data_IF_255502044316
#
_entry.id   IF_255502044316
#
_cell.length_a   1.000
_cell.length_b   1.000
_cell.length_c   1.000
_cell.angle_alpha   90.00
_cell.angle_beta   90.00
_cell.angle_gamma   90.00
#
_symmetry.space_group_name_H-M   'P 1'
#
loop_
_entity.id
_entity.type
_entity.pdbx_description
1 polymer ?
#
# COMPACT_ATOMS: atom_id res chain seq x y z
N UNK A 1 25.81 29.04 -7.08
CA UNK A 1 25.80 30.37 -7.79
C UNK A 1 25.22 29.76 -9.20
N UNK A 2 25.85 29.11 -9.97
CA UNK A 2 25.24 28.33 -11.31
C UNK A 2 23.80 28.21 -10.91
N UNK A 3 23.58 27.26 -10.12
CA UNK A 3 21.95 26.86 -10.27
C UNK A 3 20.76 28.03 -9.68
N UNK A 4 21.54 28.99 -9.19
CA UNK A 4 20.57 30.38 -8.51
C UNK A 4 20.39 30.84 -9.59
N UNK A 5 21.13 31.44 -10.49
CA UNK A 5 21.26 32.05 -12.02
C UNK A 5 20.83 31.28 -13.19
N UNK A 6 20.31 29.82 -12.82
CA UNK A 6 19.80 29.36 -14.07
C UNK A 6 18.11 29.39 -13.42
N UNK A 7 18.13 29.45 -12.21
CA UNK A 7 16.65 29.38 -11.73
C UNK A 7 16.01 30.96 -11.62
N UNK A 8 16.77 32.18 -11.53
CA UNK A 8 16.37 32.91 -11.73
C UNK A 8 16.18 33.74 -13.37
N UNK A 9 17.59 32.99 -14.22
CA UNK A 9 16.96 33.08 -15.66
C UNK A 9 15.90 32.59 -16.61
N UNK A 10 15.57 31.41 -15.89
CA UNK A 10 14.08 30.27 -15.83
C UNK A 10 12.71 31.19 -16.00
N UNK A 11 12.68 31.72 -14.68
CA UNK A 11 11.99 32.85 -13.84
C UNK A 11 11.94 33.93 -15.03
N UNK A 12 12.91 34.15 -15.25
CA UNK A 12 12.82 35.59 -16.16
C UNK A 12 12.26 35.17 -17.38
N UNK A 13 12.64 34.26 -17.74
CA UNK A 13 12.12 33.69 -19.33
C UNK A 13 10.35 33.29 -19.46
N UNK A 14 10.21 32.95 -18.08
CA UNK A 14 8.81 32.30 -18.09
C UNK A 14 7.99 33.60 -17.55
N UNK A 15 8.40 34.52 -17.12
CA UNK A 15 8.12 36.31 -17.19
C UNK A 15 7.71 36.39 -18.49
N UNK A 16 8.60 36.58 -19.36
CA UNK A 16 8.06 37.38 -20.60
C UNK A 16 7.35 36.19 -21.31
N UNK A 17 7.39 34.97 -21.08
CA UNK A 17 6.72 33.68 -21.81
C UNK A 17 5.01 34.26 -21.67
N UNK A 18 4.77 34.76 -20.31
CA UNK A 18 3.47 35.01 -19.82
C UNK A 18 2.58 36.06 -20.95
N UNK A 19 3.36 36.66 -21.75
CA UNK A 19 2.31 38.03 -22.23
C UNK A 19 1.93 37.45 -23.88
N UNK A 20 2.28 36.47 -24.15
CA UNK A 20 2.35 35.81 -25.53
C UNK A 20 1.09 35.21 -25.58
N UNK A 21 0.24 35.49 -26.78
CA UNK A 21 -1.13 34.41 -27.02
C UNK A 21 -0.63 33.03 -27.89
N UNK A 22 -0.02 32.24 -26.98
CA UNK A 22 0.56 31.11 -27.63
C UNK A 22 0.27 29.91 -27.26
N UNK A 23 -0.80 29.60 -28.27
CA UNK A 23 -0.88 28.00 -28.13
C UNK A 23 -0.25 27.01 -27.02
N UNK A 24 -1.55 25.85 -27.37
CA UNK A 24 -1.54 24.54 -26.93
C UNK A 24 -0.10 24.00 -26.06
N UNK A 25 0.58 24.04 -27.18
CA UNK A 25 1.35 23.16 -27.70
C UNK A 25 2.97 24.12 -26.55
N UNK A 26 2.95 25.01 -25.97
CA UNK A 26 4.25 25.87 -25.29
C UNK A 26 3.45 25.78 -23.43
N UNK A 27 2.20 25.95 -23.56
CA UNK A 27 2.01 25.32 -22.10
C UNK A 27 2.15 23.76 -21.36
N UNK A 28 1.86 23.16 -22.65
CA UNK A 28 2.90 21.62 -22.25
C UNK A 28 3.70 21.70 -21.87
N UNK A 29 4.90 22.28 -22.83
CA UNK A 29 5.98 22.84 -22.66
C UNK A 29 6.79 23.30 -21.23
N UNK A 30 5.84 24.29 -20.97
CA UNK A 30 6.13 24.84 -19.91
C UNK A 30 5.80 24.16 -18.27
N UNK A 31 4.44 23.13 -18.31
CA UNK A 31 4.13 22.11 -17.03
C UNK A 31 5.19 21.23 -17.19
N UNK A 32 6.12 20.60 -18.61
CA UNK A 32 7.34 20.21 -18.23
C UNK A 32 8.08 20.84 -17.20
N UNK A 33 8.88 21.60 -17.62
CA UNK A 33 9.78 22.42 -17.38
C UNK A 33 9.35 22.80 -15.83
N UNK A 34 8.24 23.00 -15.31
CA UNK A 34 7.71 23.82 -13.78
C UNK A 34 8.12 22.40 -13.35
N UNK A 35 7.88 21.00 -13.74
CA UNK A 35 7.95 19.44 -13.12
C UNK A 35 9.30 19.36 -12.95
N UNK A 36 9.66 19.88 -13.28
CA UNK A 36 11.51 19.42 -13.94
C UNK A 36 12.40 20.32 -12.79
N UNK A 37 11.88 22.03 -12.99
CA UNK A 37 12.25 22.92 -11.80
C UNK A 37 12.01 22.30 -10.12
N UNK A 38 10.94 21.64 -10.11
CA UNK A 38 10.75 21.07 -8.62
C UNK A 38 11.47 19.94 -8.41
N UNK A 39 11.47 19.23 -9.14
CA UNK A 39 12.11 17.91 -9.26
C UNK A 39 13.82 18.09 -8.90
N UNK A 40 14.36 19.11 -9.70
CA UNK A 40 15.58 19.69 -9.08
C UNK A 40 15.75 20.18 -8.24
N UNK A 41 14.71 21.28 -7.57
CA UNK A 41 15.21 21.73 -6.06
C UNK A 41 15.13 20.24 -5.13
N UNK A 42 13.92 19.58 -5.35
CA UNK A 42 14.52 18.41 -4.32
C UNK A 42 15.43 17.44 -4.39
N UNK A 43 15.79 17.13 -5.74
CA UNK A 43 17.18 16.63 -5.87
C UNK A 43 18.70 17.75 -5.08
N UNK A 44 18.44 18.99 -4.88
CA UNK A 44 19.13 19.91 -4.57
C UNK A 44 19.22 19.90 -2.79
N UNK A 45 18.05 19.63 -2.25
CA UNK A 45 18.15 19.48 -0.88
C UNK A 45 18.24 18.13 -0.50
N UNK A 46 18.15 17.27 -0.90
CA UNK A 46 18.94 15.27 -0.84
C UNK A 46 20.31 16.16 -1.01
N UNK A 47 20.71 16.71 -2.21
CA UNK A 47 22.44 16.47 -1.96
C UNK A 47 23.09 18.08 -1.29
N UNK A 48 22.47 18.25 -0.98
CA UNK A 48 23.21 19.93 0.11
C UNK A 48 22.73 18.73 1.57
N UNK A 49 21.74 18.28 2.29
CA UNK A 49 22.12 17.56 3.04
C UNK A 49 22.85 16.53 2.82
N UNK A 50 23.43 15.64 1.75
CA UNK A 50 24.23 14.94 1.37
C UNK A 50 25.62 15.86 1.67
N UNK A 51 26.06 16.70 1.47
CA UNK A 51 26.99 17.49 1.89
C UNK A 51 27.38 17.78 3.26
N UNK A 52 26.45 17.87 4.19
CA UNK A 52 26.85 18.03 5.50
C UNK A 52 27.24 16.81 6.25
N UNK A 53 28.46 16.79 6.97
CA UNK A 53 28.91 15.53 7.33
C UNK A 53 28.23 15.07 8.47
N UNK A 54 27.67 16.03 9.15
CA UNK A 54 26.74 15.63 10.23
C UNK A 54 25.65 14.49 10.17
N UNK A 55 24.68 15.21 8.97
CA UNK A 55 23.70 14.78 8.62
C UNK A 55 23.98 13.52 7.77
N UNK A 56 24.84 13.30 6.55
CA UNK A 56 25.15 12.05 6.57
C UNK A 56 25.75 11.00 7.36
N UNK A 57 25.81 11.40 8.60
CA UNK A 57 25.80 10.03 9.86
C UNK A 57 24.56 9.98 10.45
N UNK A 58 23.43 10.52 9.92
CA UNK A 58 22.33 10.57 10.52
C UNK A 58 21.51 9.84 9.59
N UNK A 59 21.56 10.51 8.15
CA UNK A 59 21.04 9.39 6.92
C UNK A 59 21.85 8.14 6.76
N UNK A 60 22.62 7.74 7.06
CA UNK A 60 23.58 6.49 7.20
C UNK A 60 22.92 5.49 8.04
N UNK A 61 22.77 5.96 9.07
CA UNK A 61 21.89 5.41 10.25
C UNK A 61 20.39 5.17 10.09
N UNK A 62 19.87 6.04 9.48
CA UNK A 62 18.67 5.86 8.94
C UNK A 62 18.95 4.85 7.96
N UNK A 63 19.14 4.95 6.85
CA UNK A 63 19.47 3.95 5.88
C UNK A 63 19.52 2.70 6.39
N UNK A 64 20.49 2.59 6.93
CA UNK A 64 20.73 0.86 7.80
C UNK A 64 19.07 0.92 8.74
N UNK A 65 18.70 1.22 8.88
CA UNK A 65 17.08 0.93 9.87
C UNK A 65 16.24 0.69 8.83
N UNK A 66 16.17 1.27 7.87
CA UNK A 66 15.27 1.43 6.31
C UNK A 66 15.98 -0.06 5.64
N UNK A 67 17.02 -0.49 5.76
CA UNK A 67 17.28 -1.55 5.25
C UNK A 67 16.65 -2.84 5.88
N UNK A 68 16.55 -3.15 7.38
CA UNK A 68 16.07 -3.55 8.15
C UNK A 68 14.58 -3.93 7.92
N UNK A 69 14.48 -2.53 8.00
CA UNK A 69 12.80 -2.52 7.92
C UNK A 69 12.60 -2.96 6.58
N UNK A 70 13.14 -3.11 5.57
CA UNK A 70 12.76 -3.42 4.44
C UNK A 70 12.66 -5.65 4.67
N UNK A 71 13.44 -5.88 5.27
CA UNK A 71 13.37 -7.64 5.58
C UNK A 71 12.00 -7.90 6.51
N UNK A 72 11.77 -6.99 7.55
CA UNK A 72 10.59 -6.90 8.37
C UNK A 72 9.44 -6.86 7.41
N UNK A 73 9.47 -5.89 6.80
CA UNK A 73 8.23 -6.26 5.68
C UNK A 73 7.79 -7.07 4.55
N UNK A 74 8.97 -7.64 4.05
CA UNK A 74 9.24 -8.65 3.40
C UNK A 74 8.72 -10.08 4.42
N UNK A 75 9.21 -10.23 5.31
CA UNK A 75 8.71 -10.87 6.23
C UNK A 75 7.32 -11.00 7.12
N UNK A 76 6.41 -9.45 6.79
CA UNK A 76 5.19 -9.73 7.24
C UNK A 76 4.04 -10.01 5.63
N UNK A 77 4.95 -9.61 4.68
CA UNK A 77 4.06 -9.63 3.63
C UNK A 77 4.17 -10.88 3.54
N UNK A 78 4.85 -11.94 3.74
CA UNK A 78 5.04 -13.22 3.36
C UNK A 78 3.68 -13.97 4.50
N UNK A 79 3.99 -13.74 5.39
CA UNK A 79 2.84 -14.01 6.52
C UNK A 79 1.40 -13.75 5.94
N UNK A 80 1.22 -12.60 5.49
CA UNK A 80 0.08 -12.16 4.91
C UNK A 80 -0.20 -12.99 3.95
N UNK A 81 0.59 -13.46 2.76
CA UNK A 81 0.14 -14.34 1.62
C UNK A 81 -0.25 -15.91 1.87
N UNK A 82 0.96 -16.16 3.16
CA UNK A 82 0.20 -17.37 3.69
C UNK A 82 -0.91 -17.62 4.85
N UNK A 83 -1.19 -16.67 4.94
CA UNK A 83 -2.48 -16.70 6.28
C UNK A 83 -3.74 -16.02 5.19
N UNK A 84 -3.75 -15.13 4.15
CA UNK A 84 -4.28 -15.01 2.83
C UNK A 84 -4.80 -16.15 2.15
N UNK A 85 -3.72 -16.78 1.42
CA UNK A 85 -4.19 -18.34 1.17
C UNK A 85 -5.10 -19.35 1.78
N UNK A 86 -4.80 -19.45 3.21
CA UNK A 86 -5.37 -20.00 3.74
C UNK A 86 -7.18 -20.01 3.76
N UNK A 87 -6.84 -18.17 4.08
CA UNK A 87 -8.50 -17.75 4.21
C UNK A 87 -9.08 -18.22 2.94
N UNK A 88 -8.54 -17.86 1.90
CA UNK A 88 -9.26 -17.87 0.46
C UNK A 88 -9.74 -19.27 0.33
N UNK A 89 -8.75 -20.16 0.56
CA UNK A 89 -9.33 -21.40 0.50
C UNK A 89 -10.01 -22.03 1.23
N UNK A 90 -10.36 -21.33 2.76
CA UNK A 90 -11.37 -22.37 3.46
C UNK A 90 -12.28 -21.34 3.20
N UNK A 91 -12.34 -19.99 2.20
CA UNK A 91 -13.57 -19.44 2.08
C UNK A 91 -14.25 -20.14 0.50
N UNK A 92 -13.50 -20.57 -0.49
CA UNK A 92 -13.79 -20.88 -1.12
C UNK A 92 -14.15 -22.51 -1.02
N UNK A 93 -13.93 -23.15 -0.37
CA UNK A 93 -14.47 -24.49 -0.02
C UNK A 93 -15.78 -24.29 0.60
N UNK A 94 -15.74 -23.71 1.64
CA UNK A 94 -16.89 -22.92 1.82
C UNK A 94 -18.26 -22.66 1.05
N UNK A 95 -17.87 -22.28 0.22
CA UNK A 95 -19.02 -21.07 -1.15
C UNK A 95 -19.23 -22.42 -2.03
N UNK A 96 -18.15 -23.36 -2.16
CA UNK A 96 -18.23 -24.86 -2.83
C UNK A 96 -19.17 -25.53 -2.45
N UNK A 97 -19.82 -25.41 -0.71
CA UNK A 97 -20.41 -26.66 -0.11
C UNK A 97 -21.74 -25.95 0.86
N UNK A 98 -22.68 -26.99 0.39
CA UNK A 98 -24.69 -26.34 0.71
C UNK A 98 -24.43 -25.22 0.68
N UNK A 99 -26.00 -25.12 -0.57
CA UNK A 99 -25.88 -23.39 -0.53
C UNK A 99 -27.42 -23.17 0.19
N UNK A 100 -27.88 -24.11 1.24
CA UNK A 100 -29.61 -24.11 2.37
C UNK A 100 -29.22 -23.32 3.53
N UNK A 101 -28.07 -23.48 3.59
CA UNK A 101 -27.94 -23.20 5.44
C UNK A 101 -27.09 -21.77 5.20
N UNK A 102 -27.03 -20.46 4.25
CA UNK A 102 -25.96 -19.83 4.29
C UNK A 102 -26.98 -18.29 4.54
N UNK A 103 -26.30 -17.67 5.48
CA UNK A 103 -27.04 -16.31 5.42
C UNK A 103 -26.32 -15.07 4.25
N UNK A 104 -27.37 -15.17 3.09
CA UNK A 104 -27.07 -13.69 1.89
C UNK A 104 -26.53 -12.65 2.19
N UNK A 105 -26.29 -11.95 3.75
CA UNK A 105 -25.28 -11.20 4.38
C UNK A 105 -23.87 -11.76 4.13
N UNK A 106 -23.39 -12.78 5.20
CA UNK A 106 -22.49 -13.70 5.54
C UNK A 106 -21.66 -13.62 4.21
N UNK A 107 -22.32 -14.34 3.27
CA UNK A 107 -21.88 -14.97 2.39
C UNK A 107 -21.43 -13.41 1.08
N UNK A 108 -22.14 -12.84 0.98
CA UNK A 108 -21.34 -11.39 0.01
C UNK A 108 -20.49 -10.72 0.87
N UNK A 109 -20.16 -10.88 2.31
CA UNK A 109 -18.56 -10.41 3.20
C UNK A 109 -18.08 -11.17 2.47
N UNK A 110 -17.62 -12.64 2.85
CA UNK A 110 -17.04 -13.56 2.38
C UNK A 110 -16.06 -13.07 1.17
N UNK A 111 -17.12 -13.15 -0.01
CA UNK A 111 -17.04 -13.45 -1.59
C UNK A 111 -16.52 -12.22 -1.99
N UNK A 112 -16.67 -10.51 -1.30
CA UNK A 112 -15.63 -9.24 -1.15
C UNK A 112 -14.82 -9.61 -0.67
N UNK A 113 -14.63 -10.14 0.77
CA UNK A 113 -13.29 -9.71 1.56
C UNK A 113 -12.22 -10.86 1.48
N UNK A 114 -12.61 -12.54 1.06
CA UNK A 114 -11.84 -13.36 1.04
C UNK A 114 -12.01 -13.86 0.09
N UNK A 115 -13.09 -13.97 -1.29
CA UNK A 115 -13.31 -14.17 -2.36
C UNK A 115 -12.08 -14.78 -3.12
N UNK A 116 -10.99 -13.97 -3.12
CA UNK A 116 -10.18 -14.57 -3.50
C UNK A 116 -8.94 -13.86 -2.97
N UNK A 117 -7.09 -14.25 -3.51
CA UNK A 117 -6.22 -13.94 -2.89
C UNK A 117 -5.23 -13.12 -2.57
N UNK A 118 -5.60 -11.99 -3.72
CA UNK A 118 -5.42 -10.67 -3.53
C UNK A 118 -6.53 -9.85 -2.19
N UNK A 119 -7.91 -10.32 -2.29
CA UNK A 119 -8.84 -9.88 -1.53
C UNK A 119 -8.21 -10.38 -0.34
N UNK A 120 -8.22 -10.95 0.01
CA UNK A 120 -7.43 -11.78 1.37
C UNK A 120 -6.66 -11.14 2.00
N UNK A 121 -5.63 -11.44 1.06
CA UNK A 121 -3.93 -10.38 1.57
C UNK A 121 -4.42 -8.50 1.62
N UNK A 122 -5.15 -7.89 0.97
CA UNK A 122 -5.85 -6.39 1.13
C UNK A 122 -6.29 -6.75 2.54
N UNK A 123 -7.04 -7.57 2.79
CA UNK A 123 -7.95 -7.49 4.01
C UNK A 123 -7.37 -7.32 5.10
N UNK A 124 -6.28 -8.72 5.48
CA UNK A 124 -5.72 -8.97 6.32
C UNK A 124 -3.82 -7.53 6.41
N UNK A 125 -3.79 -7.37 5.33
CA UNK A 125 -3.23 -5.44 5.40
C UNK A 125 -4.27 -4.61 6.03
N UNK A 126 -5.41 -4.64 5.76
CA UNK A 126 -5.88 -3.54 6.02
C UNK A 126 -6.48 -3.70 7.69
N UNK A 127 -6.01 -5.13 8.12
CA UNK A 127 -6.84 -5.52 9.62
C UNK A 127 -5.64 -5.07 10.42
N UNK A 128 -4.02 -5.19 9.98
CA UNK A 128 -3.43 -4.52 10.58
C UNK A 128 -2.65 -3.28 10.48
N UNK A 129 -3.15 -2.56 9.14
CA UNK A 129 -3.42 -0.79 9.62
C UNK A 129 -4.25 -0.75 9.82
N UNK A 130 -5.62 -1.10 10.75
CA UNK A 130 -6.34 -0.08 11.49
C UNK A 130 -7.39 0.31 10.08
N UNK A 131 -7.14 -0.01 8.86
CA UNK A 131 -8.42 0.17 8.21
C UNK A 131 -9.49 -0.51 7.69
N UNK A 132 -9.08 -2.12 8.74
CA UNK A 132 -11.11 -3.06 8.90
C UNK A 132 -10.47 -3.39 10.35
N UNK A 133 -11.58 -3.59 11.01
CA UNK A 133 -11.35 -4.11 12.46
C UNK A 133 -11.27 -5.94 11.94
N UNK A 134 -10.01 -6.29 13.01
CA UNK A 134 -9.76 -7.61 12.55
C UNK A 134 -10.88 -8.74 13.40
N UNK A 135 -11.46 -7.68 14.44
CA UNK A 135 -12.83 -8.41 15.22
C UNK A 135 -13.93 -8.87 13.76
N UNK A 136 -14.31 -8.01 13.03
CA UNK A 136 -14.91 -7.93 11.69
C UNK A 136 -14.42 -9.35 10.78
N UNK A 137 -13.30 -9.48 10.46
CA UNK A 137 -12.55 -10.70 9.67
C UNK A 137 -12.90 -11.78 10.55
N UNK A 138 -12.37 -11.47 12.02
CA UNK A 138 -12.62 -12.80 12.50
C UNK A 138 -14.19 -13.67 12.39
N UNK A 139 -14.94 -12.69 13.12
CA UNK A 139 -16.52 -12.79 13.56
C UNK A 139 -16.78 -13.47 11.56
N UNK A 140 -16.95 -12.97 10.63
CA UNK A 140 -17.00 -13.77 9.28
C UNK A 140 -16.54 -15.08 9.46
N UNK A 141 -15.27 -15.33 9.66
CA UNK A 141 -15.11 -16.42 9.45
C UNK A 141 -15.13 -17.56 10.53
N UNK A 142 -15.42 -16.84 11.79
CA UNK A 142 -16.05 -18.04 12.99
C UNK A 142 -17.27 -18.70 12.38
N UNK A 143 -18.19 -17.97 11.60
CA UNK A 143 -19.42 -18.58 11.07
C UNK A 143 -19.34 -19.70 9.90
N UNK A 144 -17.93 -19.65 9.57
CA UNK A 144 -17.17 -20.79 8.52
C UNK A 144 -16.72 -22.28 9.45
N UNK A 145 -16.41 -21.86 10.74
CA UNK A 145 -15.83 -22.74 11.80
C UNK A 145 -16.72 -23.40 13.32
N UNK A 146 -17.50 -22.93 12.92
CA UNK A 146 -18.78 -23.66 13.81
C UNK A 146 -18.78 -25.45 13.11
N UNK A 147 -18.40 -26.12 11.77
CA UNK A 147 -18.17 -26.98 11.09
C UNK A 147 -17.20 -27.73 11.84
N UNK A 148 -16.49 -26.93 12.55
CA UNK A 148 -15.44 -27.71 12.98
C UNK A 148 -15.57 -28.01 14.53
N UNK A 149 -16.21 -27.13 15.63
CA UNK A 149 -17.07 -27.54 16.13
C UNK A 149 -17.61 -29.05 16.50
N UNK A 150 -18.07 -28.91 15.61
CA UNK A 150 -19.24 -30.43 15.32
C UNK A 150 -18.28 -31.42 15.17
N UNK A 151 -16.85 -31.24 15.00
CA UNK A 151 -16.51 -32.97 15.02
C UNK A 151 -15.34 -33.24 16.11
N UNK A 152 -15.06 -32.03 17.33
CA UNK A 152 -14.72 -32.54 18.77
C UNK A 152 -15.91 -32.72 19.45
N UNK A 153 -17.20 -32.46 19.03
CA UNK A 153 -18.08 -33.48 19.43
C UNK A 153 -18.15 -34.92 19.05
N UNK A 154 -17.83 -35.03 18.32
CA UNK A 154 -18.24 -36.62 17.25
C UNK A 154 -16.92 -37.14 17.95
N UNK A 155 -16.14 -36.68 18.43
CA UNK A 155 -14.41 -37.65 19.60
C UNK A 155 -15.00 -37.63 20.52
N UNK A 156 -15.67 -37.14 21.29
CA UNK A 156 -15.86 -36.77 22.92
C UNK A 156 -17.35 -38.13 22.76
N UNK A 157 -17.89 -38.31 22.14
CA UNK A 157 -18.70 -39.36 22.50
C UNK A 157 -18.85 -40.82 22.07
N UNK A 158 -17.24 -41.05 21.58
CA UNK A 158 -16.96 -42.51 21.47
C UNK A 158 -16.08 -42.73 22.94
#
# INVERSE_FOLDING_TARGET
VSSSIFEFALEVALQEAGDGNGNVFTNMRLLRILRIGRITRAIRIVRLVKFIRSLRSLLYSIGHTLRAMVWSVVLLALIIFLFGLIFTDITSEYLARDAHERTEVTEGFLKSRFGGLQASMHTLYASITGGLTWIEARDALAEISDIWGTSELVWTID
#
